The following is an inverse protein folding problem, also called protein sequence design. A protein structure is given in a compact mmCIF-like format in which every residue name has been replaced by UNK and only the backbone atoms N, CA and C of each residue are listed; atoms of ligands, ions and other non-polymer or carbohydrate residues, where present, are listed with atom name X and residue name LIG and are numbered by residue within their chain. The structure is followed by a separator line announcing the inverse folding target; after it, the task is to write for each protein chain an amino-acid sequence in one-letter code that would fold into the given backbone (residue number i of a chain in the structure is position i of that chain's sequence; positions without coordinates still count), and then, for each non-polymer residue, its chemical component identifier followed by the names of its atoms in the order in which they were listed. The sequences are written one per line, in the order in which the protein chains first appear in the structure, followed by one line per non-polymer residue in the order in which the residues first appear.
data_IF_139750892056
#
_entry.id   IF_139750892056
#
_cell.length_a   1.000
_cell.length_b   1.000
_cell.length_c   1.000
_cell.angle_alpha   90.00
_cell.angle_beta   90.00
_cell.angle_gamma   90.00
#
_symmetry.space_group_name_H-M   'P 1'
#
loop_
_entity.id
_entity.type
_entity.pdbx_description
1 polymer ?
#
# COMPACT_ATOMS: atom_id res chain seq x y z
N UNK A 1 19.01 5.52 14.09
CA UNK A 1 18.29 4.47 12.86
C UNK A 1 17.46 3.80 13.36
N UNK A 2 17.86 3.11 14.70
CA UNK A 2 16.70 2.13 15.52
C UNK A 2 15.13 2.59 15.19
N UNK A 3 14.84 3.32 15.12
CA UNK A 3 13.46 4.17 14.91
C UNK A 3 12.61 3.44 13.61
N UNK A 4 13.39 3.97 12.87
CA UNK A 4 12.89 3.91 11.07
C UNK A 4 13.18 2.02 11.05
N UNK A 5 13.82 1.31 11.61
CA UNK A 5 14.20 -0.24 11.22
C UNK A 5 12.88 -0.49 11.62
N UNK A 6 12.63 -0.02 13.30
CA UNK A 6 11.21 -0.45 14.26
C UNK A 6 10.16 -0.22 12.94
N UNK A 7 9.80 0.86 12.95
CA UNK A 7 8.91 1.22 11.46
C UNK A 7 8.66 0.51 10.55
N UNK A 8 9.90 0.25 9.71
CA UNK A 8 9.49 -0.69 8.49
C UNK A 8 9.33 -1.53 8.99
N UNK A 9 9.78 -2.92 10.01
CA UNK A 9 9.35 -4.01 10.63
C UNK A 9 7.91 -3.92 10.94
N UNK A 10 7.33 -2.96 11.53
CA UNK A 10 6.05 -3.14 12.11
C UNK A 10 5.07 -2.37 10.30
N UNK A 11 5.31 -1.63 9.50
CA UNK A 11 5.04 -0.89 8.57
C UNK A 11 4.96 -2.36 7.53
N UNK A 12 5.65 -3.25 7.17
CA UNK A 12 5.49 -4.45 6.01
C UNK A 12 4.33 -5.00 6.69
N UNK A 13 4.49 -5.23 8.12
CA UNK A 13 3.83 -6.08 8.62
C UNK A 13 1.76 -5.75 8.21
N UNK A 14 1.82 -4.70 8.52
CA UNK A 14 0.51 -4.15 8.23
C UNK A 14 0.07 -3.75 6.71
N UNK A 15 1.09 -3.58 6.28
CA UNK A 15 1.10 -3.18 4.77
C UNK A 15 0.93 -4.59 3.80
N UNK A 16 1.22 -5.69 4.28
CA UNK A 16 0.56 -7.39 4.37
C UNK A 16 -0.62 -7.87 4.62
N UNK A 17 -0.55 -7.47 5.69
CA UNK A 17 -1.88 -8.21 6.01
C UNK A 17 -3.00 -7.36 5.45
N UNK A 18 -3.20 -5.74 5.26
CA UNK A 18 -4.33 -5.13 5.19
C UNK A 18 -4.10 -4.86 3.22
N UNK A 19 -3.08 -5.08 2.93
CA UNK A 19 -2.73 -5.43 1.64
C UNK A 19 -3.65 -6.93 1.17
N UNK A 20 -3.02 -7.64 1.26
CA UNK A 20 -3.44 -8.86 1.69
C UNK A 20 -5.14 -8.97 1.69
N UNK A 21 -5.91 -8.35 2.54
CA UNK A 21 -7.39 -8.47 2.68
C UNK A 21 -7.76 -7.35 2.09
N UNK A 22 -7.10 -6.55 1.36
CA UNK A 22 -8.01 -5.79 0.12
C UNK A 22 -7.96 -6.18 -1.12
N UNK A 23 -6.48 -6.79 -1.53
CA UNK A 23 -7.00 -8.08 -2.97
C UNK A 23 -7.97 -8.97 -2.41
N UNK A 24 -8.17 -10.01 -1.36
CA UNK A 24 -8.99 -10.84 -1.34
C UNK A 24 -10.36 -10.71 -1.28
N UNK A 25 -10.97 -9.24 -0.47
CA UNK A 25 -12.03 -8.85 -0.71
C UNK A 25 -12.57 -7.94 -2.03
N UNK A 26 -11.72 -8.10 -2.75
CA UNK A 26 -11.50 -7.53 -4.37
C UNK A 26 -12.06 -8.45 -5.20
N UNK A 27 -11.10 -9.71 -4.88
CA UNK A 27 -11.36 -11.18 -5.54
C UNK A 27 -13.22 -11.41 -5.30
N UNK A 28 -13.24 -11.73 -4.20
CA UNK A 28 -14.31 -11.53 -3.39
C UNK A 28 -15.55 -10.91 -4.24
N UNK A 29 -15.47 -9.26 -4.11
CA UNK A 29 -16.57 -8.58 -4.93
C UNK A 29 -16.72 -9.31 -6.92
N UNK A 30 -15.35 -9.59 -7.30
CA UNK A 30 -15.39 -9.61 -8.57
C UNK A 30 -16.13 -11.64 -8.88
N UNK A 31 -15.99 -12.07 -7.80
CA UNK A 31 -16.83 -13.16 -7.49
C UNK A 31 -18.33 -13.51 -7.49
N UNK A 32 -18.69 -12.38 -6.99
CA UNK A 32 -20.54 -11.97 -6.47
C UNK A 32 -20.17 -12.93 -4.92
N UNK A 33 -19.37 -13.01 -4.07
CA UNK A 33 -19.15 -13.71 -3.25
C UNK A 33 -19.44 -12.83 -1.72
N UNK A 34 -20.36 -13.07 -1.13
CA UNK A 34 -20.66 -12.33 -0.11
C UNK A 34 -20.67 -10.84 -0.41
N UNK A 35 -21.31 -10.11 -1.34
CA UNK A 35 -20.68 -9.05 -2.15
C UNK A 35 -20.69 -7.68 -1.04
N UNK A 36 -21.94 -7.57 -0.78
CA UNK A 36 -22.19 -6.67 0.26
C UNK A 36 -21.36 -6.14 1.13
N UNK A 37 -20.69 -7.31 1.68
CA UNK A 37 -19.84 -7.51 3.20
C UNK A 37 -18.18 -7.56 2.36
N UNK A 38 -18.25 -8.03 1.05
CA UNK A 38 -17.10 -7.87 0.94
C UNK A 38 -16.79 -6.25 -0.14
N UNK A 39 -17.66 -6.07 -0.31
CA UNK A 39 -18.04 -4.15 -0.72
C UNK A 39 -17.23 -3.24 0.33
N UNK A 40 -18.23 -4.14 1.67
CA UNK A 40 -17.95 -2.89 3.00
C UNK A 40 -16.62 -2.97 3.43
N UNK A 41 -15.66 -4.29 3.69
CA UNK A 41 -14.35 -4.24 3.87
C UNK A 41 -13.56 -4.10 2.73
N UNK A 42 -13.92 -3.99 1.29
CA UNK A 42 -12.66 -3.14 0.55
C UNK A 42 -12.33 -1.84 1.18
N UNK A 43 -13.86 -1.21 1.07
CA UNK A 43 -13.55 0.11 0.95
C UNK A 43 -13.21 0.39 2.27
N UNK A 44 -13.05 -0.11 3.83
CA UNK A 44 -13.23 -0.05 4.82
C UNK A 44 -11.62 0.04 4.84
N UNK A 45 -10.49 -1.01 4.61
CA UNK A 45 -9.75 -1.33 4.52
C UNK A 45 -8.80 -0.50 3.37
N UNK A 46 -9.20 0.30 2.20
CA UNK A 46 -8.56 0.76 0.97
C UNK A 46 -7.86 1.67 1.96
N UNK A 47 -7.93 2.92 2.82
CA UNK A 47 -7.53 3.93 3.54
C UNK A 47 -6.24 3.55 4.48
N UNK A 48 -6.44 2.98 4.84
CA UNK A 48 -5.51 1.76 6.55
C UNK A 48 -4.15 0.84 5.41
N UNK A 49 -5.09 0.79 4.26
CA UNK A 49 -3.59 -0.42 3.36
C UNK A 49 -3.04 0.86 2.70
N UNK A 50 -3.40 2.03 2.11
CA UNK A 50 -2.41 2.97 1.44
C UNK A 50 -2.01 3.75 2.69
N UNK A 51 -2.12 3.85 3.98
CA UNK A 51 -1.19 4.54 5.21
C UNK A 51 -0.25 3.47 5.36
N UNK A 52 -0.61 2.14 5.52
CA UNK A 52 0.25 1.48 5.24
C UNK A 52 1.65 1.57 4.53
N UNK A 53 1.06 1.33 3.34
CA UNK A 53 2.02 1.01 2.32
C UNK A 53 2.77 2.39 1.91
N UNK A 54 2.25 3.36 2.37
CA UNK A 54 3.18 4.82 2.43
C UNK A 54 3.81 5.07 3.41
N UNK A 55 3.41 4.88 5.28
CA UNK A 55 4.38 4.77 5.89
C UNK A 55 5.66 3.69 5.52
N UNK A 56 5.31 2.45 5.36
CA UNK A 56 6.53 1.69 4.78
C UNK A 56 7.00 2.17 3.81
N UNK A 57 7.00 2.71 2.57
CA UNK A 57 7.67 3.15 1.44
C UNK A 57 8.34 3.94 1.80
N UNK A 58 7.87 4.98 2.45
CA UNK A 58 8.73 6.70 2.86
C UNK A 58 9.79 5.70 3.90
N UNK A 59 9.35 5.01 5.05
CA UNK A 59 10.48 4.12 5.71
C UNK A 59 11.86 3.85 5.14
N UNK A 60 11.53 2.79 4.29
CA UNK A 60 12.21 2.64 3.62
C UNK A 60 13.23 3.19 2.72
N UNK A 61 12.50 4.60 1.90
CA UNK A 61 13.70 5.76 1.00
C UNK A 61 14.22 6.35 2.04
N UNK A 62 13.86 6.57 3.02
CA UNK A 62 14.72 7.48 4.21
C UNK A 62 16.11 6.56 4.49
N UNK A 63 15.92 5.31 4.69
CA UNK A 63 17.15 4.47 4.85
C UNK A 63 17.89 4.51 3.48
N UNK A 64 17.37 4.33 2.32
CA UNK A 64 18.17 4.43 1.15
C UNK A 64 19.12 5.61 0.72
N UNK A 65 18.20 6.87 1.11
CA UNK A 65 18.97 8.20 1.27
C UNK A 65 20.06 8.45 2.26
N UNK A 66 20.09 7.76 3.36
CA UNK A 66 20.98 8.08 4.78
C UNK A 66 22.23 7.23 4.27
N UNK A 67 22.20 6.37 3.90
CA UNK A 67 23.44 5.86 3.33
C UNK A 67 24.04 5.81 2.49
N UNK A 68 25.76 6.80 2.42
CA UNK A 68 25.97 7.67 1.13
C UNK A 68 26.82 6.37 0.56
N UNK A 69 26.08 6.28 -1.33
CA UNK A 69 26.93 5.51 -2.12
C UNK A 69 26.64 4.26 -2.07
N UNK A 70 25.61 3.73 -1.76
CA UNK A 70 25.05 2.24 -2.12
C UNK A 70 23.73 2.21 -2.14
N UNK A 71 22.72 2.80 -3.52
CA UNK A 71 22.13 2.56 -4.28
C UNK A 71 21.43 1.08 -3.96
N UNK A 72 21.15 0.16 -2.87
CA UNK A 72 20.89 -1.04 -2.58
C UNK A 72 19.69 -1.18 -3.26
N UNK A 73 19.56 -2.60 -4.50
CA UNK A 73 18.49 -2.58 -4.88
C UNK A 73 17.56 -3.60 -3.92
N UNK A 74 17.68 -4.25 -2.85
CA UNK A 74 17.10 -4.12 -1.53
C UNK A 74 15.54 -2.95 -1.05
N UNK A 75 16.64 -1.65 -1.24
CA UNK A 75 15.51 -0.67 -1.20
C UNK A 75 14.76 0.26 -2.13
N UNK A 76 15.12 -0.14 -3.44
CA UNK A 76 14.49 0.34 -4.46
C UNK A 76 12.78 -0.61 -5.13
N UNK A 77 13.50 -1.95 -4.75
CA UNK A 77 11.86 -2.73 -5.16
C UNK A 77 10.74 -2.21 -4.02
N UNK A 78 11.02 -2.51 -2.68
CA UNK A 78 9.78 -2.05 -1.73
C UNK A 78 9.46 -0.76 -1.88
N UNK A 79 10.39 0.50 -2.40
CA UNK A 79 10.29 1.78 -2.62
C UNK A 79 8.98 1.75 -3.85
N UNK A 80 10.02 0.83 -4.85
CA UNK A 80 9.42 0.81 -6.20
C UNK A 80 7.47 -0.17 -5.90
N UNK A 81 7.47 -0.74 -5.33
CA UNK A 81 6.39 -1.83 -4.92
C UNK A 81 5.44 -0.53 -4.22
N UNK A 82 5.84 0.80 -3.46
CA UNK A 82 5.00 1.33 -3.20
C UNK A 82 4.54 2.42 -3.50
N UNK A 83 4.98 2.93 -4.29
CA UNK A 83 5.03 4.08 -5.46
C UNK A 83 4.34 3.54 -6.58
N UNK A 84 4.10 2.40 -6.60
CA UNK A 84 3.26 1.52 -7.80
C UNK A 84 1.93 1.17 -7.45
N UNK A 85 1.81 0.81 -5.93
CA UNK A 85 0.39 0.49 -5.11
C UNK A 85 -0.12 1.68 -4.81
N UNK A 86 0.34 3.19 -4.87
CA UNK A 86 0.20 4.46 -4.80
C UNK A 86 -0.78 4.87 -5.65
N UNK A 87 0.22 4.68 -7.10
CA UNK A 87 0.02 5.17 -8.80
C UNK A 87 -1.12 4.06 -9.27
N UNK A 88 -1.51 2.92 -8.65
CA UNK A 88 -2.44 2.35 -9.08
C UNK A 88 -4.01 2.29 -8.43
N UNK A 89 -3.49 2.62 -7.36
CA UNK A 89 -4.87 3.65 -6.23
C UNK A 89 -5.30 4.48 -7.16
N UNK A 90 -4.60 5.72 -7.45
CA UNK A 90 -5.37 7.22 -8.19
C UNK A 90 -5.81 6.96 -9.28
N UNK A 91 -5.18 5.58 -9.84
CA UNK A 91 -5.80 5.33 -11.30
C UNK A 91 -7.49 4.78 -10.81
N UNK A 92 -7.20 3.58 -9.94
CA UNK A 92 -8.78 3.36 -9.73
C UNK A 92 -9.33 4.12 -8.95
N UNK A 93 -9.24 4.96 -8.04
CA UNK A 93 -10.02 6.26 -8.17
C UNK A 93 -10.61 7.17 -8.63
N UNK A 94 -9.64 7.48 -9.55
CA UNK A 94 -10.33 8.12 -11.04
C UNK A 94 -11.14 7.46 -11.38
N UNK A 95 -11.26 6.09 -11.40
CA UNK A 95 -11.70 5.54 -12.97
C UNK A 95 -13.46 4.94 -11.67
N UNK A 96 -13.62 5.16 -10.30
CA UNK A 96 -14.44 4.64 -9.36
C UNK A 96 -14.94 6.21 -9.00
N UNK A 97 -14.61 6.96 -9.07
CA UNK A 97 -14.80 8.33 -8.88
C UNK A 97 -14.62 9.44 -9.68
N UNK A 98 -15.15 9.63 -11.00
CA UNK A 98 -14.33 10.27 -12.17
C UNK A 98 -15.16 11.73 -12.24
N UNK A 99 -16.19 12.47 -11.38
CA UNK A 99 -16.66 13.71 -10.87
C UNK A 99 -16.22 14.06 -9.85
N UNK A 100 -14.56 13.45 -9.22
CA UNK A 100 -14.35 14.52 -8.09
C UNK A 100 -13.08 14.86 -8.77
N UNK A 101 -12.64 14.56 -9.94
CA UNK A 101 -11.35 15.25 -10.32
C UNK A 101 -11.83 16.51 -11.41
N UNK A 102 -11.29 17.49 -11.63
CA UNK A 102 -11.66 18.64 -12.50
C UNK A 102 -11.08 18.45 -13.67
#
# INVERSE_FOLDING_TARGET
METIKNIQKVGIWFFAILGGIYIMSGLMILADFYKIHATITHQTIQIPFIISALVYGISQLVEGFTEPGQLNKKILIPAGATLGTFIMLIIVFEIIFPDLTP
#
